data_IF_028876983005
#
_entry.id   IF_028876983005
#
_cell.length_a   1.000
_cell.length_b   1.000
_cell.length_c   1.000
_cell.angle_alpha   90.00
_cell.angle_beta   90.00
_cell.angle_gamma   90.00
#
_symmetry.space_group_name_H-M   'P 1'
#
loop_
_entity.id
_entity.type
_entity.pdbx_description
1 polymer ?
#
# COMPACT_ATOMS: atom_id res chain seq x y z
N UNK A 1 -33.00 33.83 48.49
CA UNK A 1 -32.29 34.09 47.88
C UNK A 1 -31.11 33.03 47.58
N UNK A 2 -31.40 32.20 46.81
CA UNK A 2 -30.40 31.07 46.66
C UNK A 2 -30.50 30.09 45.13
N UNK A 3 -31.45 30.86 44.37
CA UNK A 3 -32.15 31.02 43.09
C UNK A 3 -31.22 31.44 41.92
N UNK A 4 -30.74 32.62 42.73
CA UNK A 4 -29.25 33.50 41.70
C UNK A 4 -27.96 32.98 41.29
N UNK A 5 -27.48 32.31 42.61
CA UNK A 5 -26.27 31.93 42.42
C UNK A 5 -26.59 29.94 41.68
N UNK A 6 -27.87 29.58 41.13
CA UNK A 6 -28.22 28.22 40.96
C UNK A 6 -28.00 28.74 39.48
N UNK A 7 -28.09 29.97 38.64
CA UNK A 7 -28.69 29.70 37.30
C UNK A 7 -27.26 30.61 36.69
N UNK A 8 -26.34 31.40 37.95
CA UNK A 8 -24.96 31.46 37.85
C UNK A 8 -24.44 30.04 36.57
N UNK A 9 -24.46 28.90 38.06
CA UNK A 9 -23.68 27.80 38.35
C UNK A 9 -24.16 27.11 37.09
N UNK A 10 -25.25 27.06 36.74
CA UNK A 10 -26.02 26.23 35.80
C UNK A 10 -25.44 27.05 34.42
N UNK A 11 -25.15 28.38 34.32
CA UNK A 11 -24.87 28.69 32.92
C UNK A 11 -23.05 28.44 32.60
N UNK A 12 -22.40 28.52 33.42
CA UNK A 12 -20.96 28.32 33.55
C UNK A 12 -20.93 26.72 33.38
N UNK A 13 -21.69 25.90 33.63
CA UNK A 13 -22.12 23.96 33.12
C UNK A 13 -22.37 23.82 31.86
N UNK A 14 -23.12 25.17 31.53
CA UNK A 14 -23.55 24.94 29.82
C UNK A 14 -22.50 25.06 28.87
N UNK A 15 -22.02 26.33 29.65
CA UNK A 15 -20.66 27.09 28.70
C UNK A 15 -19.67 25.67 28.65
N UNK A 16 -19.45 25.18 29.60
CA UNK A 16 -18.01 24.27 29.72
C UNK A 16 -18.65 23.15 28.87
N UNK A 17 -19.91 22.52 28.65
CA UNK A 17 -20.45 21.64 27.77
C UNK A 17 -20.49 21.67 26.60
N UNK A 18 -21.06 22.86 26.09
CA UNK A 18 -20.61 23.32 24.67
C UNK A 18 -19.50 23.33 24.19
N UNK A 19 -18.92 24.35 24.78
CA UNK A 19 -16.90 24.50 24.41
C UNK A 19 -16.84 22.68 24.21
N UNK A 20 -16.89 22.05 25.20
CA UNK A 20 -16.57 20.53 24.70
C UNK A 20 -16.81 19.74 23.84
N UNK A 21 -18.11 19.91 23.76
CA UNK A 21 -18.84 19.66 22.49
C UNK A 21 -18.29 19.92 20.95
N UNK A 22 -18.24 21.54 20.91
CA UNK A 22 -17.37 21.98 19.76
C UNK A 22 -16.11 21.64 19.48
N UNK A 23 -15.45 21.34 20.83
CA UNK A 23 -14.05 20.74 20.82
C UNK A 23 -14.08 19.19 20.23
N UNK A 24 -15.01 18.61 20.46
CA UNK A 24 -14.96 17.23 20.18
C UNK A 24 -15.39 17.06 18.10
N UNK A 25 -16.40 17.72 18.09
CA UNK A 25 -16.57 17.71 16.88
C UNK A 25 -15.53 18.11 16.19
N UNK A 26 -14.74 19.30 16.32
CA UNK A 26 -13.64 19.71 15.79
C UNK A 26 -12.58 19.02 15.53
N UNK A 27 -12.13 17.93 16.67
CA UNK A 27 -11.10 16.71 16.90
C UNK A 27 -11.58 15.77 15.92
N UNK A 28 -13.05 15.39 15.64
CA UNK A 28 -13.49 14.37 14.85
C UNK A 28 -13.12 14.72 13.62
N UNK A 29 -13.46 16.33 12.89
CA UNK A 29 -13.76 16.67 11.40
C UNK A 29 -12.12 16.66 11.23
N UNK A 30 -10.80 16.98 12.14
CA UNK A 30 -9.83 17.22 11.51
C UNK A 30 -9.19 15.76 11.11
N UNK A 31 -9.83 14.60 11.71
CA UNK A 31 -9.26 13.36 11.15
C UNK A 31 -9.75 12.97 9.75
N UNK A 32 -10.83 13.98 9.24
CA UNK A 32 -11.32 13.69 7.49
C UNK A 32 -10.10 14.27 6.57
N UNK A 33 -9.22 15.27 7.53
CA UNK A 33 -8.50 16.04 6.70
C UNK A 33 -7.47 15.68 6.54
N UNK A 34 -6.97 14.32 7.33
CA UNK A 34 -5.72 13.67 6.96
C UNK A 34 -5.75 13.05 5.54
N UNK A 35 -5.02 12.90 5.08
CA UNK A 35 -4.15 12.45 3.78
C UNK A 35 -4.88 10.90 3.72
N UNK A 36 -5.38 10.64 2.83
CA UNK A 36 -5.68 9.02 2.91
C UNK A 36 -4.20 8.53 2.62
N UNK A 37 -4.18 7.38 3.04
CA UNK A 37 -2.96 6.15 2.61
C UNK A 37 -2.72 6.59 1.48
N UNK A 38 -1.53 6.85 0.63
CA UNK A 38 -0.89 7.13 -0.75
C UNK A 38 -0.86 5.85 -0.76
N UNK A 39 -1.09 5.13 -2.36
CA UNK A 39 -0.74 3.97 -2.98
C UNK A 39 0.46 3.99 -2.84
N UNK A 40 1.29 3.07 -2.89
CA UNK A 40 2.79 3.23 -3.29
C UNK A 40 3.69 3.14 -4.51
N UNK A 41 4.18 4.46 -4.54
CA UNK A 41 4.30 4.63 -5.93
C UNK A 41 5.89 3.72 -6.37
N UNK A 42 5.72 2.91 -6.97
CA UNK A 42 7.22 2.12 -6.77
C UNK A 42 7.62 2.34 -8.56
N UNK A 43 9.06 2.64 -8.76
CA UNK A 43 9.54 2.76 -10.26
C UNK A 43 9.86 1.07 -10.03
N UNK A 44 9.42 0.15 -11.17
CA UNK A 44 10.30 -1.01 -12.19
C UNK A 44 10.74 -1.18 -12.64
N UNK A 45 11.65 -1.61 -12.95
CA UNK A 45 12.01 -2.20 -14.06
C UNK A 45 12.17 -3.68 -14.35
N UNK A 46 11.29 -4.50 -15.40
CA UNK A 46 11.49 -5.88 -15.69
C UNK A 46 12.44 -6.00 -16.44
N UNK A 47 13.40 -7.15 -16.68
CA UNK A 47 14.44 -7.81 -17.75
C UNK A 47 13.56 -9.03 -17.30
N UNK A 48 14.11 -9.96 -18.82
CA UNK A 48 13.60 -11.40 -18.95
C UNK A 48 14.39 -12.33 -19.44
N UNK A 49 15.05 -13.37 -19.34
CA UNK A 49 15.46 -14.55 -19.78
C UNK A 49 14.58 -15.32 -20.12
N UNK A 50 15.37 -16.39 -20.70
CA UNK A 50 14.62 -17.78 -21.58
C UNK A 50 13.65 -18.37 -20.18
N UNK A 51 14.12 -18.67 -18.96
CA UNK A 51 13.94 -19.15 -17.89
C UNK A 51 13.07 -18.68 -16.49
N UNK A 52 13.74 -17.15 -16.59
CA UNK A 52 13.64 -16.08 -15.45
C UNK A 52 12.94 -14.53 -16.02
N UNK A 53 12.05 -14.25 -15.18
CA UNK A 53 12.14 -12.95 -15.15
C UNK A 53 12.36 -12.00 -13.78
N UNK A 54 12.92 -11.29 -14.03
CA UNK A 54 13.53 -10.42 -13.05
C UNK A 54 12.68 -9.01 -12.80
N UNK A 55 12.45 -8.68 -11.71
CA UNK A 55 11.72 -7.43 -11.76
C UNK A 55 12.93 -6.29 -10.28
N UNK A 56 13.58 -5.24 -10.90
CA UNK A 56 14.29 -4.36 -9.90
C UNK A 56 13.70 -3.40 -9.91
N UNK A 57 13.68 -3.47 -8.69
CA UNK A 57 13.30 -1.44 -8.13
C UNK A 57 14.18 -0.54 -8.38
N UNK A 58 14.01 0.65 -8.92
CA UNK A 58 14.22 1.63 -9.41
C UNK A 58 14.34 2.63 -8.77
N UNK A 59 13.35 2.91 -7.82
CA UNK A 59 12.94 3.65 -6.83
C UNK A 59 11.05 3.86 -6.45
N UNK A 60 11.15 5.32 -5.75
CA UNK A 60 9.87 5.27 -5.14
C UNK A 60 10.02 4.76 -3.65
N UNK A 61 8.75 4.14 -3.37
CA UNK A 61 8.53 3.58 -2.05
C UNK A 61 8.61 2.27 -2.22
N UNK A 62 9.29 1.94 -0.54
CA UNK A 62 9.24 0.26 -0.29
C UNK A 62 8.16 -0.01 -0.06
N UNK A 63 7.91 -1.72 -0.18
CA UNK A 63 7.16 -2.12 -0.28
C UNK A 63 7.40 -3.40 0.69
N UNK A 64 6.34 -4.36 1.67
CA UNK A 64 6.68 -5.27 2.55
C UNK A 64 6.70 -6.31 1.49
N UNK A 65 7.75 -6.93 1.84
CA UNK A 65 7.82 -8.88 0.49
C UNK A 65 6.74 -9.49 0.65
N UNK A 66 5.96 -9.35 1.92
CA UNK A 66 5.08 -10.00 2.38
C UNK A 66 3.80 -10.01 1.56
N UNK A 67 3.92 -8.85 1.47
CA UNK A 67 2.40 -8.40 0.45
C UNK A 67 2.71 -7.98 -1.02
N UNK A 68 3.17 -8.45 -1.16
CA UNK A 68 4.15 -8.71 -2.76
C UNK A 68 3.52 -9.83 -3.60
N UNK A 69 2.70 -10.04 -4.64
CA UNK A 69 2.72 -11.27 -5.29
C UNK A 69 2.84 -10.67 -7.12
N UNK A 70 3.53 -11.73 -7.34
CA UNK A 70 3.90 -11.62 -8.68
C UNK A 70 3.03 -12.58 -9.98
N UNK A 71 2.25 -11.62 -10.89
CA UNK A 71 1.14 -12.98 -11.30
C UNK A 71 1.85 -12.26 -12.85
N UNK A 72 1.90 -13.95 -13.09
CA UNK A 72 2.61 -13.79 -14.84
C UNK A 72 1.45 -14.58 -15.67
N UNK A 73 0.77 -14.11 -16.70
CA UNK A 73 -0.59 -14.04 -17.13
C UNK A 73 -0.29 -14.53 -18.80
N UNK A 74 -0.42 -15.60 -19.15
CA UNK A 74 0.22 -16.41 -20.57
C UNK A 74 -1.30 -16.39 -21.15
N UNK A 75 -1.39 -16.32 -22.45
CA UNK A 75 -2.51 -16.31 -22.90
C UNK A 75 -2.96 -17.65 -23.55
N UNK A 76 -1.84 -18.86 -23.29
CA UNK A 76 -1.89 -19.82 -23.39
C UNK A 76 -1.05 -21.26 -22.43
N UNK A 77 -0.60 -20.58 -21.74
CA UNK A 77 -0.34 -21.49 -20.81
C UNK A 77 -1.55 -20.99 -19.13
N UNK A 78 -2.43 -19.64 -19.51
CA UNK A 78 -2.79 -19.19 -18.03
C UNK A 78 -2.18 -18.45 -17.12
N UNK A 79 -2.99 -18.06 -15.92
CA UNK A 79 -2.05 -17.10 -14.86
C UNK A 79 -1.41 -18.05 -13.89
N UNK A 80 -0.01 -17.87 -13.75
CA UNK A 80 0.71 -18.10 -12.02
C UNK A 80 0.50 -17.21 -11.31
N UNK A 81 0.86 -17.42 -10.08
CA UNK A 81 1.17 -16.18 -9.14
C UNK A 81 2.21 -16.43 -8.22
N UNK A 82 2.77 -16.08 -7.50
CA UNK A 82 4.52 -15.93 -7.36
C UNK A 82 4.09 -15.21 -6.20
N UNK A 83 4.46 -15.59 -4.55
CA UNK A 83 4.34 -15.27 -3.45
C UNK A 83 5.45 -15.44 -2.65
N UNK A 84 5.87 -14.76 -1.23
CA UNK A 84 6.93 -14.93 -0.67
C UNK A 84 7.33 -16.43 -0.58
N UNK A 85 8.57 -16.83 -0.60
CA UNK A 85 8.92 -17.80 -0.48
C UNK A 85 8.89 -18.79 -2.05
N UNK A 86 7.88 -18.15 -3.35
CA UNK A 86 8.19 -19.01 -3.82
C UNK A 86 9.33 -17.94 -5.36
N UNK A 87 9.29 -17.02 -4.74
CA UNK A 87 10.28 -15.98 -5.74
C UNK A 87 11.73 -15.51 -4.85
N UNK A 88 12.60 -15.57 -5.61
CA UNK A 88 13.79 -14.68 -5.05
C UNK A 88 14.14 -13.59 -4.90
N UNK A 89 13.72 -13.24 -3.55
CA UNK A 89 14.34 -11.59 -3.31
C UNK A 89 15.78 -11.56 -2.72
N UNK A 90 16.57 -10.63 -3.82
CA UNK A 90 17.89 -10.24 -3.82
C UNK A 90 17.98 -8.92 -3.25
N UNK A 91 18.81 -8.24 -2.47
CA UNK A 91 19.58 -9.14 -0.94
C UNK A 91 18.36 -9.87 -0.33
N UNK A 92 17.97 -10.80 0.71
CA UNK A 92 17.10 -12.04 0.80
C UNK A 92 17.13 -10.18 2.70
N UNK A 93 15.76 -9.95 2.50
CA UNK A 93 15.12 -8.55 2.84
C UNK A 93 13.49 -9.09 3.10
N UNK A 94 13.20 -8.34 4.47
CA UNK A 94 11.60 -8.37 4.10
C UNK A 94 10.66 -7.35 3.48
N UNK A 95 11.72 -6.15 2.98
CA UNK A 95 11.42 -5.55 2.10
C UNK A 95 11.61 -5.45 0.69
N UNK A 96 11.02 -5.03 0.10
CA UNK A 96 11.17 -4.67 -1.81
C UNK A 96 11.94 -3.23 -1.31
N UNK A 97 13.07 -2.52 -1.63
CA UNK A 97 13.46 -1.27 -1.60
C UNK A 97 14.12 -0.83 -2.57
N UNK A 98 14.55 -0.02 -2.58
CA UNK A 98 16.21 0.58 -4.35
C UNK A 98 17.02 -0.41 -3.69
N UNK A 99 17.20 -1.06 -5.04
CA UNK A 99 18.48 -1.57 -5.26
C UNK A 99 18.03 -3.29 -4.90
N UNK A 100 17.02 -3.90 -4.53
CA UNK A 100 16.26 -4.90 -4.79
C UNK A 100 16.11 -5.41 -5.84
N UNK A 101 16.14 -7.35 -6.29
CA UNK A 101 15.06 -7.07 -7.35
C UNK A 101 14.18 -8.32 -6.97
N UNK A 102 13.62 -8.69 -7.34
CA UNK A 102 12.11 -10.15 -7.32
C UNK A 102 12.80 -11.17 -8.70
N UNK A 103 12.90 -12.02 -8.29
CA UNK A 103 12.82 -13.04 -9.59
C UNK A 103 12.25 -14.26 -9.26
N UNK A 104 11.48 -14.66 -10.45
CA UNK A 104 10.59 -15.94 -10.87
C UNK A 104 11.19 -16.57 -11.40
N UNK A 105 10.97 -17.87 -11.68
CA UNK A 105 11.65 -19.01 -12.75
C UNK A 105 10.40 -19.37 -13.42
N UNK A 106 10.42 -19.04 -14.53
CA UNK A 106 9.23 -19.20 -15.27
C UNK A 106 9.61 -19.35 -16.91
N UNK A 107 9.40 -20.19 -17.68
CA UNK A 107 9.77 -20.12 -19.37
C UNK A 107 8.96 -19.27 -19.76
N UNK A 108 9.63 -18.36 -20.49
CA UNK A 108 9.05 -17.43 -21.06
C UNK A 108 8.88 -17.56 -22.65
N UNK A 109 7.40 -17.29 -23.38
CA UNK A 109 6.86 -17.71 -24.48
C UNK A 109 6.63 -16.91 -25.11
N UNK A 110 6.74 -15.30 -24.75
CA UNK A 110 6.89 -14.10 -25.55
C UNK A 110 5.19 -13.97 -25.80
N UNK A 111 4.25 -14.13 -24.98
CA UNK A 111 3.05 -13.62 -24.95
C UNK A 111 2.48 -13.42 -23.63
N UNK A 112 3.32 -13.21 -22.98
CA UNK A 112 3.32 -13.08 -20.99
C UNK A 112 2.69 -11.91 -21.17
N UNK A 113 2.06 -11.43 -19.49
CA UNK A 113 1.99 -10.23 -18.70
C UNK A 113 2.80 -10.60 -18.05
N UNK A 114 3.06 -10.06 -17.16
CA UNK A 114 3.96 -9.53 -15.98
C UNK A 114 3.37 -8.50 -15.11
N UNK A 115 2.74 -8.82 -14.10
CA UNK A 115 2.10 -7.76 -13.04
C UNK A 115 2.76 -8.47 -11.04
N UNK A 116 3.23 -7.15 -10.88
CA UNK A 116 3.72 -7.41 -9.56
C UNK A 116 2.58 -6.17 -8.99
N UNK A 117 1.49 -7.14 -7.63
CA UNK A 117 0.53 -6.62 -7.37
C UNK A 117 0.75 -6.43 -5.89
N UNK A 118 -0.16 -5.78 -5.03
CA UNK A 118 -0.08 -5.54 -3.28
C UNK A 118 -1.76 -5.71 -3.74
N UNK A 119 -2.01 -6.21 -1.92
CA UNK A 119 -3.48 -6.18 -1.96
C UNK A 119 -4.34 -5.51 -2.40
N UNK A 120 -3.46 -3.79 -2.58
CA UNK A 120 -4.47 -2.33 -2.67
C UNK A 120 -3.82 -2.22 -4.17
N UNK A 121 -3.36 -2.39 -4.76
CA UNK A 121 -2.79 -1.87 -5.83
C UNK A 121 -1.76 -2.47 -6.72
N UNK A 122 -1.92 -2.54 -8.24
CA UNK A 122 -0.86 -3.07 -9.20
C UNK A 122 -0.04 -2.02 -9.38
N UNK A 123 1.45 -2.38 -8.28
CA UNK A 123 2.51 -1.64 -8.57
C UNK A 123 3.08 -1.44 -10.09
N UNK A 124 3.43 -2.73 -11.33
CA UNK A 124 4.21 -2.74 -12.25
C UNK A 124 3.00 -3.41 -13.14
N UNK A 125 2.96 -3.20 -14.29
CA UNK A 125 2.49 -4.40 -15.08
C UNK A 125 3.40 -3.86 -16.85
N UNK A 126 3.52 -4.84 -17.45
CA UNK A 126 4.90 -5.28 -18.52
C UNK A 126 3.96 -6.12 -19.23
N UNK A 127 4.02 -6.51 -20.55
CA UNK A 127 4.27 -7.33 -21.67
C UNK A 127 5.29 -7.69 -22.12
N UNK A 128 5.89 -9.07 -21.80
CA UNK A 128 6.67 -9.93 -22.58
C UNK A 128 6.69 -10.31 -24.24
N UNK A 129 7.73 -9.69 -24.58
CA UNK A 129 7.85 -9.61 -26.28
C UNK A 129 9.33 -9.97 -26.98
#
# INVERSE_FOLDING_TARGET
MNDDAVSEIVGEMIMISLVLLLVAVFAVSLGNFLPTERAPTVNVMMDQTDNTITLYHKGGDWVQAKDLEVIVSSRTAGSQSYRIGEFDLVPEKEVFDIGSNITVKYEVTGDETVRLVTPRVVIFSGEVG
#
